data_IF_615171007227
#
_entry.id   IF_615171007227
#
_cell.length_a   1.000
_cell.length_b   1.000
_cell.length_c   1.000
_cell.angle_alpha   90.00
_cell.angle_beta   90.00
_cell.angle_gamma   90.00
#
_symmetry.space_group_name_H-M   'P 1'
#
loop_
_entity.id
_entity.type
_entity.pdbx_description
1 polymer ?
#
# COMPACT_ATOMS: atom_id res chain seq x y z
N UNK A 1 -8.51 -7.68 25.81
CA UNK A 1 -8.77 -6.52 25.56
C UNK A 1 -8.78 -5.98 24.58
N UNK A 2 -9.83 -5.10 24.61
CA UNK A 2 -10.86 -4.40 23.31
C UNK A 2 -10.07 -3.42 22.98
N UNK A 3 -10.11 -3.08 21.29
CA UNK A 3 -9.40 -1.69 21.29
C UNK A 3 -9.89 -0.88 21.61
N UNK A 4 -8.85 0.38 22.11
CA UNK A 4 -9.55 1.47 22.71
C UNK A 4 -10.88 2.61 21.44
N UNK A 5 -11.63 2.36 21.48
CA UNK A 5 -12.68 3.17 21.04
C UNK A 5 -12.54 4.51 20.71
N UNK A 6 -12.20 5.49 19.37
CA UNK A 6 -11.91 6.77 19.55
C UNK A 6 -13.13 7.64 19.90
N UNK A 7 -14.09 7.21 19.54
CA UNK A 7 -15.22 7.92 19.22
C UNK A 7 -16.09 7.41 20.78
N UNK A 8 -16.88 8.35 21.40
CA UNK A 8 -18.00 8.01 22.21
C UNK A 8 -19.45 7.24 21.33
N UNK A 9 -19.86 6.95 22.13
CA UNK A 9 -20.88 6.00 22.14
C UNK A 9 -21.57 6.87 21.48
N UNK A 10 -22.25 8.48 21.86
CA UNK A 10 -22.77 9.32 20.79
C UNK A 10 -22.39 9.53 19.73
N UNK A 11 -21.00 9.85 19.59
CA UNK A 11 -20.35 9.96 18.15
C UNK A 11 -20.08 8.71 17.13
N UNK A 12 -20.10 7.55 17.58
CA UNK A 12 -20.46 6.36 17.06
C UNK A 12 -21.57 6.05 15.97
N UNK A 13 -22.57 6.78 17.03
CA UNK A 13 -23.76 6.46 16.64
C UNK A 13 -24.20 7.47 15.77
N UNK A 14 -23.48 8.01 15.53
CA UNK A 14 -24.21 9.27 14.94
C UNK A 14 -23.22 9.24 13.85
N UNK A 15 -21.61 8.82 13.62
CA UNK A 15 -21.45 8.43 12.52
C UNK A 15 -21.48 7.61 11.84
N UNK A 16 -22.38 6.38 12.34
CA UNK A 16 -23.53 5.22 12.03
C UNK A 16 -24.62 5.67 11.06
N UNK A 17 -25.25 6.55 11.42
CA UNK A 17 -26.31 6.74 10.64
C UNK A 17 -25.68 7.56 9.46
N UNK A 18 -24.99 8.06 9.38
CA UNK A 18 -24.24 8.15 7.64
C UNK A 18 -23.56 7.70 6.95
N UNK A 19 -23.29 5.81 7.22
CA UNK A 19 -22.89 4.98 6.72
C UNK A 19 -23.25 4.46 5.07
N UNK A 20 -24.82 4.41 5.26
CA UNK A 20 -25.57 4.10 4.02
C UNK A 20 -25.56 5.47 2.97
N UNK A 21 -25.02 6.49 3.25
CA UNK A 21 -24.76 7.76 2.56
C UNK A 21 -23.35 7.88 2.13
N UNK A 22 -22.78 7.38 2.84
CA UNK A 22 -21.20 6.84 2.55
C UNK A 22 -21.30 5.64 1.62
N UNK A 23 -21.67 4.66 1.62
CA UNK A 23 -21.49 3.57 0.99
C UNK A 23 -22.24 4.07 -0.06
N UNK A 24 -23.32 5.11 -0.29
CA UNK A 24 -23.81 5.41 -1.56
C UNK A 24 -22.97 6.03 -2.73
N UNK A 25 -22.10 7.06 -1.52
CA UNK A 25 -21.02 7.93 -2.12
C UNK A 25 -19.90 7.25 -2.75
N UNK A 26 -19.43 5.82 -2.32
CA UNK A 26 -18.58 5.20 -2.71
C UNK A 26 -19.12 4.43 -3.92
N UNK A 27 -20.00 4.16 -4.05
CA UNK A 27 -20.84 3.57 -5.00
C UNK A 27 -20.38 4.83 -6.25
N UNK A 28 -20.85 5.61 -6.05
CA UNK A 28 -21.25 7.20 -6.83
C UNK A 28 -19.70 7.70 -7.25
N UNK A 29 -18.77 7.55 -6.14
CA UNK A 29 -17.24 7.81 -6.64
C UNK A 29 -17.20 9.52 -6.62
N UNK A 30 -18.43 9.98 -5.15
CA UNK A 30 -18.23 11.08 -5.23
C UNK A 30 -17.89 11.37 -3.81
N UNK A 31 -17.53 10.54 -2.86
CA UNK A 31 -17.09 10.68 -1.40
C UNK A 31 -16.65 11.77 -1.34
N UNK A 32 -15.40 12.31 -1.90
CA UNK A 32 -14.60 12.91 -1.87
C UNK A 32 -15.08 14.86 -1.97
N UNK A 33 -15.56 14.52 -2.84
CA UNK A 33 -16.30 15.75 -3.52
C UNK A 33 -17.78 16.52 -2.42
N UNK A 34 -18.70 15.30 -2.52
CA UNK A 34 -19.77 16.03 -1.59
C UNK A 34 -19.95 15.17 0.04
N UNK A 35 -19.17 13.85 0.12
CA UNK A 35 -20.14 13.22 1.11
C UNK A 35 -19.50 13.83 2.23
N UNK A 36 -18.03 13.53 1.85
CA UNK A 36 -17.31 14.40 3.34
C UNK A 36 -16.90 15.68 3.81
N UNK A 37 -17.17 16.46 2.93
CA UNK A 37 -17.13 18.28 3.33
C UNK A 37 -18.67 18.28 3.62
N UNK A 38 -19.76 17.39 3.45
CA UNK A 38 -21.20 17.89 4.50
C UNK A 38 -21.03 17.27 5.96
N UNK A 39 -20.57 16.37 5.68
CA UNK A 39 -20.31 15.26 6.91
C UNK A 39 -19.16 15.94 8.10
N UNK A 40 -18.18 16.36 8.17
CA UNK A 40 -17.67 17.45 8.73
C UNK A 40 -18.25 18.43 8.86
N UNK A 41 -18.83 19.10 7.49
CA UNK A 41 -19.51 20.65 8.48
C UNK A 41 -20.47 20.43 9.46
N UNK A 42 -21.12 19.29 9.17
CA UNK A 42 -22.14 18.41 10.41
C UNK A 42 -21.61 18.26 11.76
N UNK A 43 -20.46 17.51 11.47
CA UNK A 43 -19.75 17.19 12.47
C UNK A 43 -18.84 18.30 13.36
N UNK A 44 -18.53 19.45 13.12
CA UNK A 44 -17.36 20.18 13.44
C UNK A 44 -18.91 21.04 14.12
N UNK A 45 -20.11 21.38 13.59
CA UNK A 45 -21.03 22.02 14.21
C UNK A 45 -21.27 21.57 15.73
N UNK A 46 -21.46 20.05 15.47
CA UNK A 46 -21.73 18.80 16.62
C UNK A 46 -20.98 18.73 17.97
N UNK A 47 -19.62 18.89 17.29
CA UNK A 47 -18.21 18.56 18.15
C UNK A 47 -17.63 19.44 17.94
N UNK A 48 -18.01 21.02 17.86
CA UNK A 48 -16.71 21.98 18.27
C UNK A 48 -15.31 21.36 18.57
N UNK A 49 -14.36 21.62 17.69
CA UNK A 49 -12.89 21.71 18.27
C UNK A 49 -12.41 23.05 18.99
N UNK A 50 -12.19 21.99 20.57
CA UNK A 50 -11.69 22.86 21.90
C UNK A 50 -10.33 24.01 20.98
N UNK A 51 -10.40 24.72 21.29
CA UNK A 51 -9.06 26.15 21.44
C UNK A 51 -7.85 25.42 21.48
N UNK A 52 -6.88 25.70 20.70
CA UNK A 52 -5.30 24.66 20.88
C UNK A 52 -4.99 25.11 22.59
N UNK A 53 -4.24 23.88 22.60
CA UNK A 53 -3.33 24.04 24.15
C UNK A 53 -2.35 24.49 24.28
N UNK A 54 -1.84 25.18 24.98
CA UNK A 54 -0.79 25.84 25.06
C UNK A 54 0.74 25.43 24.51
N UNK A 55 0.50 23.96 24.39
CA UNK A 55 1.43 22.85 24.27
C UNK A 55 2.03 22.67 22.87
N UNK A 56 0.45 23.70 21.79
CA UNK A 56 0.31 23.02 20.60
C UNK A 56 1.02 24.30 20.14
N UNK A 57 0.18 25.71 20.38
CA UNK A 57 1.32 26.80 19.74
C UNK A 57 2.59 27.13 19.98
N UNK A 58 3.55 26.08 21.18
CA UNK A 58 4.61 26.73 21.22
C UNK A 58 5.37 25.86 19.70
N UNK A 59 4.88 24.50 19.30
CA UNK A 59 5.20 23.87 18.03
C UNK A 59 5.14 24.08 16.77
N UNK A 60 4.44 25.49 16.65
CA UNK A 60 3.65 26.11 15.19
C UNK A 60 4.13 27.16 15.45
N UNK A 61 4.20 27.75 13.68
CA UNK A 61 4.77 28.91 13.41
C UNK A 61 3.79 29.91 13.38
N UNK A 62 1.85 29.43 13.75
CA UNK A 62 1.14 30.43 14.02
C UNK A 62 0.45 29.44 15.34
N UNK A 63 -0.58 30.30 15.82
CA UNK A 63 -1.92 30.10 16.51
C UNK A 63 -2.67 29.05 15.46
N UNK A 64 -3.09 30.09 14.19
CA UNK A 64 -3.43 29.72 13.33
C UNK A 64 -3.33 28.28 12.10
N UNK A 65 -2.34 27.89 12.31
CA UNK A 65 -2.06 26.75 12.15
C UNK A 65 -1.99 25.44 13.04
N UNK A 66 -1.82 25.90 14.11
CA UNK A 66 -2.41 24.63 15.16
C UNK A 66 -3.23 24.26 15.35
N UNK A 67 -4.48 25.60 15.26
CA UNK A 67 -5.85 24.85 14.95
C UNK A 67 -6.19 24.24 13.79
N UNK A 68 -5.64 24.41 12.65
CA UNK A 68 -5.80 23.90 11.10
C UNK A 68 -5.41 22.60 11.56
N UNK A 69 -4.41 22.24 12.03
CA UNK A 69 -3.43 20.83 12.13
C UNK A 69 -4.62 19.97 12.69
N UNK A 70 -4.85 20.72 14.37
CA UNK A 70 -6.23 19.87 15.31
C UNK A 70 -7.10 19.86 14.20
N UNK A 71 -7.36 20.41 13.36
CA UNK A 71 -9.10 19.93 12.66
C UNK A 71 -8.60 19.15 11.65
N UNK A 72 -7.61 19.16 10.96
CA UNK A 72 -7.39 17.96 10.00
C UNK A 72 -7.04 16.54 10.65
N UNK A 73 -6.35 16.25 11.55
CA UNK A 73 -6.14 15.60 12.34
C UNK A 73 -7.60 14.62 12.79
N UNK A 74 -8.63 15.49 13.37
CA UNK A 74 -10.05 14.77 13.76
C UNK A 74 -10.14 15.17 12.35
N UNK A 75 -10.54 15.25 10.93
CA UNK A 75 -10.99 15.02 9.83
C UNK A 75 -10.46 13.90 9.36
N UNK A 76 -9.38 13.14 9.70
CA UNK A 76 -8.94 12.17 9.01
C UNK A 76 -8.73 11.01 10.24
N UNK A 77 -9.44 11.40 11.10
CA UNK A 77 -10.08 9.96 11.87
C UNK A 77 -11.38 9.59 11.95
N UNK A 78 -11.76 10.78 11.53
CA UNK A 78 -13.54 10.59 10.32
C UNK A 78 -13.65 10.15 9.59
N UNK A 79 -12.97 10.48 8.14
CA UNK A 79 -12.13 9.67 7.02
C UNK A 79 -11.98 8.09 7.44
N UNK A 80 -10.61 8.37 8.34
CA UNK A 80 -10.57 6.53 9.13
C UNK A 80 -11.81 5.76 8.97
N UNK A 81 -12.53 6.48 10.22
CA UNK A 81 -13.53 5.93 10.47
C UNK A 81 -14.66 4.84 9.91
N UNK A 82 -15.34 5.50 8.58
CA UNK A 82 -15.85 5.26 7.64
C UNK A 82 -15.08 4.19 6.82
N UNK A 83 -13.99 4.25 6.31
CA UNK A 83 -13.07 3.70 5.67
C UNK A 83 -12.65 2.14 6.46
N UNK A 84 -12.95 2.05 7.64
CA UNK A 84 -12.14 1.35 8.80
C UNK A 84 -13.39 0.07 8.63
N UNK A 85 -14.85 1.00 8.85
CA UNK A 85 -16.38 0.48 8.92
C UNK A 85 -16.83 0.00 7.87
N UNK A 86 -16.36 0.16 6.89
CA UNK A 86 -17.16 -0.08 5.40
C UNK A 86 -15.91 -1.34 5.02
N UNK A 87 -14.59 -1.59 4.83
CA UNK A 87 -13.60 -2.31 4.87
C UNK A 87 -14.49 -3.88 4.46
N UNK A 88 -15.10 -4.52 5.22
CA UNK A 88 -16.03 -5.22 5.55
C UNK A 88 -17.15 -5.68 4.64
N UNK A 89 -18.17 -4.59 4.19
CA UNK A 89 -19.16 -4.52 3.45
C UNK A 89 -18.70 -3.54 1.90
N UNK A 90 -17.91 -3.37 1.43
CA UNK A 90 -17.44 -2.73 0.12
C UNK A 90 -16.91 -4.43 -0.73
N UNK A 91 -17.91 -4.56 -1.40
CA UNK A 91 -18.11 -5.10 -2.71
C UNK A 91 -16.55 -5.19 -4.08
N UNK A 92 -15.65 -4.90 -3.33
CA UNK A 92 -14.29 -4.86 -3.93
C UNK A 92 -13.47 -5.53 -4.40
N UNK A 93 -12.52 -5.57 -5.05
CA UNK A 93 -11.74 -6.92 -5.81
C UNK A 93 -10.40 -6.48 -4.83
N UNK A 94 -10.42 -6.60 -3.59
CA UNK A 94 -9.22 -6.73 -2.22
C UNK A 94 -9.38 -8.04 -2.19
N UNK A 95 -8.17 -8.11 -1.43
CA UNK A 95 -7.70 -9.83 -1.26
C UNK A 95 -9.41 -10.11 0.07
N UNK A 96 -9.99 -9.58 0.28
CA UNK A 96 -11.08 -10.23 0.98
C UNK A 96 -12.63 -9.19 0.51
N UNK A 97 -12.23 -10.04 -0.68
CA UNK A 97 -14.02 -9.89 -1.13
C UNK A 97 -14.74 -10.92 -0.41
N UNK A 98 -16.21 -11.07 0.09
CA UNK A 98 -16.97 -12.23 0.62
C UNK A 98 -16.94 -13.71 0.27
N UNK A 99 -16.55 -13.32 -1.22
CA UNK A 99 -16.46 -14.39 -1.75
C UNK A 99 -15.34 -14.55 -3.28
N UNK A 100 -14.68 -15.06 -3.38
CA UNK A 100 -13.37 -15.08 -4.47
C UNK A 100 -13.94 -16.28 -5.66
N UNK A 101 -15.39 -15.74 -6.01
CA UNK A 101 -15.80 -16.34 -7.19
C UNK A 101 -14.87 -16.92 -8.49
N UNK A 102 -14.02 -16.17 -8.40
CA UNK A 102 -12.87 -16.65 -9.56
C UNK A 102 -11.78 -17.25 -8.66
N UNK A 103 -11.79 -18.36 -9.17
CA UNK A 103 -10.49 -19.10 -8.48
C UNK A 103 -9.46 -18.69 -9.53
N UNK A 104 -8.64 -17.55 -9.24
CA UNK A 104 -7.56 -17.40 -10.54
C UNK A 104 -6.91 -18.76 -10.77
N UNK A 105 -6.58 -18.84 -12.51
CA UNK A 105 -5.91 -19.98 -12.78
C UNK A 105 -4.36 -20.06 -12.12
N UNK A 106 -3.95 -21.61 -12.05
CA UNK A 106 -2.90 -21.35 -11.18
C UNK A 106 -1.80 -21.11 -12.18
N UNK A 107 -0.96 -19.98 -11.67
CA UNK A 107 0.27 -19.81 -12.65
C UNK A 107 0.90 -20.58 -12.80
N UNK A 108 1.13 -21.55 -13.85
CA UNK A 108 1.73 -22.63 -14.46
C UNK A 108 3.16 -21.97 -14.10
N UNK A 109 4.13 -22.40 -13.98
CA UNK A 109 5.61 -22.01 -13.95
C UNK A 109 5.95 -21.81 -15.55
N UNK A 110 6.85 -21.34 -16.38
CA UNK A 110 7.51 -21.87 -17.01
C UNK A 110 8.49 -22.97 -17.25
N UNK A 111 9.09 -23.76 -18.11
CA UNK A 111 10.02 -24.44 -17.87
C UNK A 111 11.33 -24.42 -17.47
N UNK A 112 11.57 -23.17 -18.33
CA UNK A 112 13.22 -22.92 -17.70
C UNK A 112 12.68 -22.45 -16.29
N UNK A 113 12.00 -21.66 -15.64
CA UNK A 113 11.98 -21.70 -14.02
C UNK A 113 11.64 -23.11 -13.29
N UNK A 114 11.48 -23.97 -14.08
CA UNK A 114 11.55 -25.10 -13.17
C UNK A 114 12.69 -25.70 -13.28
N UNK A 115 13.90 -25.41 -14.24
CA UNK A 115 14.82 -25.99 -14.28
C UNK A 115 15.98 -25.19 -13.42
N UNK A 116 15.78 -23.62 -13.72
CA UNK A 116 16.26 -22.69 -12.35
C UNK A 116 16.08 -23.43 -10.92
N UNK A 117 14.75 -24.04 -10.57
CA UNK A 117 14.62 -24.33 -9.60
C UNK A 117 15.14 -25.50 -8.85
N UNK A 118 15.44 -26.48 -10.17
CA UNK A 118 16.04 -27.62 -9.96
C UNK A 118 17.89 -27.73 -9.67
N UNK A 119 18.10 -26.17 -10.47
CA UNK A 119 20.04 -26.70 -10.91
C UNK A 119 20.14 -25.53 -10.24
N UNK A 120 19.46 -24.27 -9.74
CA UNK A 120 20.44 -22.66 -9.25
C UNK A 120 21.16 -23.33 -8.11
N UNK A 121 20.22 -24.00 -7.35
CA UNK A 121 21.14 -24.02 -5.77
C UNK A 121 22.76 -24.67 -5.85
N UNK A 122 22.17 -26.03 -6.95
CA UNK A 122 23.56 -27.07 -7.01
C UNK A 122 24.32 -26.94 -7.92
N UNK A 123 24.15 -25.59 -9.11
CA UNK A 123 25.12 -26.02 -10.04
C UNK A 123 25.47 -24.56 -10.47
N UNK A 124 24.29 -23.62 -10.56
CA UNK A 124 24.51 -21.89 -10.98
C UNK A 124 24.98 -20.89 -10.27
N UNK A 125 23.96 -21.05 -9.17
CA UNK A 125 24.65 -20.11 -7.88
C UNK A 125 26.34 -19.06 -7.89
N UNK A 126 26.51 -20.17 -7.10
CA UNK A 126 28.36 -19.87 -7.25
C UNK A 126 29.14 -19.67 -8.56
N UNK A 127 28.40 -19.96 -9.89
CA UNK A 127 29.26 -19.24 -11.21
C UNK A 127 28.44 -18.24 -11.67
N UNK A 128 27.07 -17.65 -11.24
CA UNK A 128 26.30 -16.64 -11.29
C UNK A 128 27.22 -15.45 -10.40
N UNK A 129 27.36 -15.76 -9.03
CA UNK A 129 27.68 -15.27 -7.99
C UNK A 129 29.63 -14.83 -8.71
N UNK A 130 29.91 -15.27 -9.11
CA UNK A 130 31.38 -15.01 -9.42
C UNK A 130 31.51 -14.41 -10.56
N UNK A 131 30.64 -14.56 -11.71
CA UNK A 131 30.53 -14.14 -12.91
C UNK A 131 29.90 -12.44 -12.60
N UNK A 132 28.84 -12.26 -12.17
CA UNK A 132 28.20 -10.86 -11.63
C UNK A 132 29.35 -10.23 -10.56
N UNK A 133 29.46 -10.82 -10.09
CA UNK A 133 30.81 -9.88 -9.18
C UNK A 133 32.38 -9.56 -10.06
N UNK A 134 32.45 -10.01 -10.89
CA UNK A 134 33.20 -9.46 -12.10
C UNK A 134 32.64 -8.60 -13.18
N UNK A 135 31.56 -8.79 -13.61
CA UNK A 135 30.76 -7.74 -14.31
C UNK A 135 30.34 -6.55 -13.63
N UNK A 136 30.00 -6.33 -12.47
CA UNK A 136 30.19 -5.66 -11.43
C UNK A 136 31.06 -4.81 -11.09
N UNK A 137 32.59 -5.38 -11.26
CA UNK A 137 33.75 -4.67 -11.14
C UNK A 137 34.04 -3.99 -12.43
N UNK A 138 33.78 -4.85 -13.37
CA UNK A 138 34.35 -3.69 -14.70
C UNK A 138 33.29 -2.59 -15.18
N UNK A 139 32.18 -2.86 -14.74
CA UNK A 139 30.92 -2.17 -14.87
C UNK A 139 30.92 -0.84 -14.37
N UNK A 140 31.77 -0.62 -12.70
CA UNK A 140 32.01 0.30 -11.96
C UNK A 140 33.28 1.16 -12.14
N UNK A 141 34.12 0.01 -13.18
CA UNK A 141 35.99 0.96 -13.66
C UNK A 141 35.57 1.42 -14.66
N UNK A 142 34.34 1.16 -15.35
CA UNK A 142 33.54 2.15 -17.05
C UNK A 142 33.00 3.14 -16.40
N UNK A 143 32.03 3.18 -15.39
CA UNK A 143 31.06 4.01 -15.70
C UNK A 143 30.90 4.50 -14.13
N UNK A 144 31.47 4.92 -13.47
CA UNK A 144 32.09 5.71 -11.96
C UNK A 144 30.59 6.44 -11.34
N UNK A 145 30.04 7.12 -12.45
CA UNK A 145 29.05 8.38 -11.90
C UNK A 145 27.52 7.55 -12.56
N UNK A 146 27.45 6.78 -13.32
CA UNK A 146 26.07 6.11 -13.77
C UNK A 146 25.51 5.27 -12.80
N UNK A 147 24.33 4.26 -12.26
CA UNK A 147 23.87 3.99 -12.07
C UNK A 147 23.78 2.43 -12.49
N UNK A 148 23.79 1.30 -12.30
CA UNK A 148 23.93 -0.03 -13.00
C UNK A 148 22.22 -0.58 -13.07
N UNK A 149 22.10 -0.23 -14.27
CA UNK A 149 20.39 -0.41 -14.86
C UNK A 149 20.00 -1.86 -15.12
N UNK A 150 20.96 -2.44 -14.80
CA UNK A 150 20.83 -4.64 -15.01
C UNK A 150 21.16 -4.81 -13.86
N UNK A 151 20.05 -5.76 -13.20
CA UNK A 151 19.68 -6.11 -11.81
C UNK A 151 20.40 -7.61 -12.01
N UNK A 152 20.96 -8.06 -10.74
CA UNK A 152 21.57 -9.25 -10.89
C UNK A 152 20.51 -10.26 -11.06
N UNK A 153 19.15 -10.23 -10.86
CA UNK A 153 18.21 -10.58 -11.57
C UNK A 153 17.75 -10.90 -12.85
N UNK A 154 18.07 -9.71 -13.47
CA UNK A 154 17.84 -10.30 -14.87
C UNK A 154 18.72 -10.52 -15.66
N UNK A 155 20.55 -10.74 -14.91
CA UNK A 155 21.71 -11.28 -15.61
C UNK A 155 21.27 -12.72 -15.42
N UNK A 156 20.93 -12.91 -14.02
CA UNK A 156 20.59 -14.27 -13.54
C UNK A 156 19.76 -15.08 -14.57
N UNK A 157 18.37 -14.92 -14.91
CA UNK A 157 17.13 -15.31 -15.62
C UNK A 157 18.00 -15.37 -17.08
N UNK A 158 19.11 -14.68 -17.81
CA UNK A 158 19.14 -14.34 -18.88
C UNK A 158 20.22 -15.85 -19.31
N UNK A 159 21.21 -15.59 -18.23
CA UNK A 159 22.17 -17.00 -17.92
C UNK A 159 21.62 -18.46 -17.96
N UNK A 160 20.30 -18.23 -16.72
CA UNK A 160 19.38 -19.17 -16.88
C UNK A 160 18.75 -19.82 -18.16
N UNK A 161 18.23 -18.68 -18.94
CA UNK A 161 17.37 -19.26 -20.12
C UNK A 161 18.52 -19.91 -21.23
N UNK A 162 19.29 -18.94 -21.03
CA UNK A 162 20.40 -19.45 -22.47
C UNK A 162 21.04 -21.14 -21.96
N UNK A 163 21.34 -21.33 -20.68
CA UNK A 163 21.90 -22.60 -20.46
C UNK A 163 20.35 -23.60 -20.61
N UNK A 164 18.87 -23.39 -20.03
CA UNK A 164 18.23 -23.93 -20.25
C UNK A 164 18.23 -24.59 -21.98
N UNK A 165 18.30 -23.61 -22.62
CA UNK A 165 18.71 -23.76 -24.19
C UNK A 165 19.61 -24.57 -24.70
N UNK A 166 20.83 -24.73 -24.26
CA UNK A 166 21.64 -25.08 -24.34
C UNK A 166 21.70 -26.88 -24.27
N UNK A 167 20.97 -27.02 -22.87
CA UNK A 167 20.93 -28.48 -22.31
C UNK A 167 19.51 -29.04 -22.81
N UNK A 168 18.29 -28.41 -23.17
CA UNK A 168 17.32 -28.73 -24.03
C UNK A 168 17.56 -28.99 -25.25
N UNK A 169 18.30 -28.37 -25.93
CA UNK A 169 18.41 -28.58 -27.59
C UNK A 169 19.26 -29.80 -27.57
N UNK A 170 20.29 -30.46 -26.79
CA UNK A 170 21.01 -31.77 -26.51
C UNK A 170 19.74 -33.09 -26.53
#
# INVERSE_FOLDING_TARGET
MGRRKWTTDEQGTWLAGYMDQFINSQQMKTTAKEFFPKVLKEWHKAWPVSDPTQEELAGAKSPEDAVKKKKMKEDDRVKAWFHNHTRGQTFGSGSRGLLKLRTAKPRVRLEWQIYQQMTYESKWKAIIDKEWSAFTKKWEAENSEMKMMETRFTFMNTFLQEKYREESDD
#
